data_IF_019726631544
#
_entry.id   IF_019726631544
#
_cell.length_a   1.000
_cell.length_b   1.000
_cell.length_c   1.000
_cell.angle_alpha   90.00
_cell.angle_beta   90.00
_cell.angle_gamma   90.00
#
_symmetry.space_group_name_H-M   'P 1'
#
loop_
_entity.id
_entity.type
_entity.pdbx_description
1 polymer ?
#
# COMPACT_ATOMS: atom_id res chain seq x y z
N UNK A 1 26.04 -28.99 -0.24
CA UNK A 1 24.43 -28.55 -0.91
C UNK A 1 23.98 -27.45 0.15
N UNK A 2 24.22 -27.57 1.66
CA UNK A 2 23.48 -27.55 2.40
C UNK A 2 23.55 -25.70 2.64
N UNK A 3 25.15 -25.36 2.69
CA UNK A 3 25.53 -23.94 2.79
C UNK A 3 25.02 -23.11 1.37
N UNK A 4 24.87 -23.73 0.15
CA UNK A 4 23.88 -22.58 -0.82
C UNK A 4 22.24 -22.71 -0.92
N UNK A 5 21.94 -23.46 -0.10
CA UNK A 5 20.73 -23.06 0.20
C UNK A 5 20.02 -21.90 1.07
N UNK A 6 21.65 -21.94 2.21
CA UNK A 6 21.21 -21.15 3.33
C UNK A 6 21.52 -19.66 2.44
N UNK A 7 22.61 -19.74 1.92
CA UNK A 7 22.99 -18.54 1.16
C UNK A 7 21.76 -17.91 0.49
N UNK A 8 21.24 -18.75 -0.43
CA UNK A 8 19.89 -18.56 -1.31
C UNK A 8 18.81 -17.75 -0.58
N UNK A 9 19.16 -18.33 0.59
CA UNK A 9 17.38 -18.15 1.70
C UNK A 9 18.19 -16.78 2.42
N UNK A 10 19.16 -16.35 2.39
CA UNK A 10 19.62 -14.77 2.75
C UNK A 10 19.34 -13.64 2.13
N UNK A 11 19.12 -14.34 0.69
CA UNK A 11 19.18 -12.91 -0.51
C UNK A 11 17.82 -13.02 -0.52
N UNK A 12 16.55 -13.60 -0.40
CA UNK A 12 14.76 -14.08 -0.79
C UNK A 12 14.53 -13.24 0.38
N UNK A 13 15.19 -12.69 1.46
CA UNK A 13 14.37 -11.59 2.27
C UNK A 13 14.87 -10.07 2.39
N UNK A 14 14.03 -9.68 2.40
CA UNK A 14 14.19 -7.66 2.66
C UNK A 14 13.31 -7.31 4.58
N UNK A 15 13.95 -6.22 4.57
CA UNK A 15 13.21 -6.14 5.89
C UNK A 15 12.54 -4.59 5.42
N UNK A 16 11.40 -5.08 6.20
CA UNK A 16 10.21 -3.25 6.12
C UNK A 16 10.76 -2.29 7.19
N UNK A 17 10.79 -1.09 6.66
CA UNK A 17 11.28 0.05 7.69
C UNK A 17 10.42 0.24 8.68
N UNK A 18 11.02 0.97 9.52
CA UNK A 18 10.11 0.89 11.12
C UNK A 18 9.51 -0.09 11.89
N UNK A 19 8.63 -0.99 11.02
CA UNK A 19 8.73 -2.39 11.89
C UNK A 19 9.56 -3.48 12.00
N UNK A 20 11.03 -3.49 11.32
CA UNK A 20 11.85 -4.35 11.61
C UNK A 20 11.68 -6.09 10.67
N UNK A 21 10.12 -6.01 9.90
CA UNK A 21 9.83 -7.26 10.06
C UNK A 21 10.55 -7.87 8.60
N UNK A 22 10.84 -9.22 8.56
CA UNK A 22 11.30 -9.78 7.77
C UNK A 22 10.25 -10.50 7.06
N UNK A 23 10.50 -10.28 5.38
CA UNK A 23 9.29 -10.92 4.24
C UNK A 23 10.29 -11.26 3.44
N UNK A 24 9.47 -12.37 2.76
CA UNK A 24 9.82 -12.98 1.30
C UNK A 24 9.96 -11.77 0.19
N UNK A 25 11.14 -11.90 -0.23
CA UNK A 25 10.99 -10.99 -1.73
C UNK A 25 11.68 -11.23 -3.13
N UNK A 26 10.92 -12.49 -3.47
CA UNK A 26 11.77 -13.07 -4.74
C UNK A 26 11.14 -12.06 -5.76
N UNK A 27 10.27 -10.89 -5.81
CA UNK A 27 10.10 -9.94 -7.00
C UNK A 27 10.92 -8.61 -6.17
N UNK A 28 11.77 -7.86 -7.56
CA UNK A 28 12.31 -6.48 -6.86
C UNK A 28 11.40 -5.63 -7.52
N UNK A 29 11.79 -4.34 -6.75
CA UNK A 29 11.34 -2.88 -7.31
C UNK A 29 11.50 -2.78 -8.82
N UNK A 30 12.51 -3.53 -9.40
CA UNK A 30 12.76 -2.55 -10.41
C UNK A 30 11.98 -3.71 -11.79
N UNK A 31 11.47 -4.52 -10.80
CA UNK A 31 10.73 -5.61 -12.01
C UNK A 31 9.31 -5.21 -11.16
N UNK A 32 8.61 -4.72 -10.10
CA UNK A 32 7.04 -4.31 -10.00
C UNK A 32 7.26 -3.15 -10.47
N UNK A 33 7.60 -2.01 -10.36
CA UNK A 33 7.65 -0.71 -10.14
C UNK A 33 6.86 -0.58 -11.50
N UNK A 34 7.95 -1.09 -12.40
CA UNK A 34 7.58 -0.19 -14.38
C UNK A 34 6.12 -0.75 -14.65
N UNK A 35 5.51 -2.13 -14.24
CA UNK A 35 4.81 -2.56 -14.46
C UNK A 35 3.36 -2.07 -13.61
N UNK A 36 3.73 -1.69 -12.95
CA UNK A 36 2.82 -0.92 -11.50
C UNK A 36 2.18 0.80 -12.56
N UNK A 37 3.33 1.23 -12.76
CA UNK A 37 3.70 2.68 -13.68
C UNK A 37 2.46 2.52 -14.74
N UNK A 38 2.61 1.26 -15.32
CA UNK A 38 2.33 1.15 -17.06
C UNK A 38 0.74 0.86 -16.62
N UNK A 39 0.61 -0.03 -15.54
CA UNK A 39 -1.14 -0.32 -15.42
C UNK A 39 -1.76 1.10 -15.05
N UNK A 40 -0.83 1.83 -13.95
CA UNK A 40 -1.68 3.53 -13.57
C UNK A 40 -1.94 3.74 -14.85
N UNK A 41 -0.99 4.15 -15.91
CA UNK A 41 -1.45 5.24 -16.69
C UNK A 41 -2.42 4.61 -18.22
N UNK A 42 -2.28 3.28 -17.77
CA UNK A 42 -3.42 2.57 -18.48
C UNK A 42 -4.70 3.13 -17.75
N UNK A 43 -4.91 2.75 -16.71
CA UNK A 43 -6.11 3.53 -16.19
C UNK A 43 -7.14 4.50 -16.13
N UNK A 44 -5.61 5.07 -16.03
CA UNK A 44 -5.87 6.97 -16.11
C UNK A 44 -6.69 7.38 -17.77
N UNK A 45 -5.83 6.84 -18.39
CA UNK A 45 -5.80 7.35 -19.85
C UNK A 45 -7.38 6.23 -20.39
N UNK A 46 -8.04 5.09 -19.36
CA UNK A 46 -9.09 4.80 -20.08
C UNK A 46 -10.70 5.59 -20.17
N UNK A 47 -11.11 5.73 -21.26
CA UNK A 47 -12.23 6.92 -21.15
C UNK A 47 -13.56 6.65 -20.32
N UNK A 48 -13.67 5.63 -19.09
CA UNK A 48 -14.25 5.32 -18.23
C UNK A 48 -13.67 6.04 -17.06
N UNK A 49 -12.53 5.91 -17.42
CA UNK A 49 -11.77 6.79 -15.85
C UNK A 49 -11.76 8.05 -15.87
N UNK A 50 -12.73 9.31 -14.75
CA UNK A 50 -12.18 10.21 -14.90
C UNK A 50 -11.63 11.02 -14.26
N UNK A 51 -10.58 11.14 -13.86
CA UNK A 51 -9.44 12.37 -13.52
C UNK A 51 -10.26 13.46 -12.83
N UNK A 52 -10.12 13.73 -12.01
CA UNK A 52 -10.12 15.07 -11.47
C UNK A 52 -9.49 15.61 -11.02
N UNK A 53 -8.29 16.74 -12.06
CA UNK A 53 -7.17 17.71 -12.29
C UNK A 53 -7.29 18.59 -11.18
N UNK A 54 -8.79 19.73 -11.39
CA UNK A 54 -8.72 20.86 -10.75
C UNK A 54 -10.13 20.69 -9.79
N UNK A 55 -9.79 21.61 -9.12
CA UNK A 55 -10.59 21.97 -8.06
C UNK A 55 -10.20 21.31 -6.38
N UNK A 56 -11.22 21.90 -5.18
CA UNK A 56 -10.81 21.82 -3.95
C UNK A 56 -10.22 20.45 -3.77
N UNK A 57 -10.83 19.16 -4.02
CA UNK A 57 -10.96 18.26 -3.73
C UNK A 57 -9.33 17.20 -4.23
N UNK A 58 -9.02 17.71 -5.61
CA UNK A 58 -7.84 17.48 -6.50
C UNK A 58 -7.03 18.06 -5.66
N UNK A 59 -6.90 19.56 -5.36
CA UNK A 59 -5.37 19.97 -5.41
C UNK A 59 -5.52 19.39 -3.43
N UNK A 60 -6.73 19.06 -2.84
CA UNK A 60 -6.63 17.96 -1.46
C UNK A 60 -5.60 16.98 -1.17
N UNK A 61 -5.61 15.97 -2.17
CA UNK A 61 -5.72 14.64 -2.45
C UNK A 61 -3.89 15.20 -2.80
N UNK A 62 -3.47 16.18 -3.99
CA UNK A 62 -2.62 16.07 -4.51
C UNK A 62 -1.46 16.96 -2.99
N UNK A 63 -2.07 17.76 -2.44
CA UNK A 63 -1.23 18.33 -1.40
C UNK A 63 -1.15 17.80 -0.07
N UNK A 64 -1.87 16.76 0.47
CA UNK A 64 -1.50 15.71 1.40
C UNK A 64 -0.78 14.45 0.73
N UNK A 65 -0.95 14.11 -0.43
CA UNK A 65 -0.11 13.10 -1.11
C UNK A 65 1.62 13.48 -0.83
N UNK A 66 1.68 14.61 -1.29
CA UNK A 66 3.62 15.41 -1.62
C UNK A 66 3.46 15.29 0.49
N UNK A 67 2.34 15.87 1.01
CA UNK A 67 3.26 15.94 2.16
C UNK A 67 3.79 14.88 3.16
N UNK A 68 2.99 13.57 2.51
CA UNK A 68 3.34 12.55 2.83
C UNK A 68 4.73 11.94 2.07
N UNK A 69 4.54 12.21 0.95
CA UNK A 69 5.79 11.33 0.55
C UNK A 69 7.12 11.93 0.95
N UNK A 70 7.24 13.83 1.01
CA UNK A 70 8.26 14.25 1.61
C UNK A 70 8.74 13.52 2.60
N UNK A 71 7.48 13.50 3.27
CA UNK A 71 7.96 13.33 5.25
C UNK A 71 8.61 11.55 5.10
N UNK A 72 8.17 10.61 3.81
CA UNK A 72 8.33 9.14 3.94
C UNK A 72 9.73 8.87 3.20
N UNK A 73 9.87 10.24 2.31
CA UNK A 73 11.15 10.02 1.51
C UNK A 73 12.74 10.52 2.73
N UNK A 74 12.28 11.36 2.86
CA UNK A 74 13.20 11.99 4.29
C UNK A 74 13.28 11.09 4.93
N UNK A 75 12.32 10.40 5.61
CA UNK A 75 12.86 9.05 6.83
C UNK A 75 13.44 7.98 6.16
N UNK A 76 12.84 7.59 5.28
CA UNK A 76 13.85 6.49 4.46
C UNK A 76 15.48 6.85 4.30
N UNK A 77 15.38 8.03 3.99
CA UNK A 77 16.75 9.03 3.43
C UNK A 77 17.37 8.55 4.75
N UNK A 78 17.36 8.82 5.86
CA UNK A 78 17.92 9.23 6.89
C UNK A 78 18.27 7.91 7.65
N UNK A 79 17.43 7.30 7.42
CA UNK A 79 17.36 5.79 8.10
C UNK A 79 18.14 4.78 7.26
N UNK A 80 19.02 4.67 6.40
CA UNK A 80 19.65 4.09 5.06
C UNK A 80 18.91 3.21 4.27
N UNK A 81 17.60 3.56 4.24
CA UNK A 81 16.75 2.69 3.45
C UNK A 81 16.87 3.44 1.92
N UNK A 82 17.27 4.94 1.93
CA UNK A 82 16.68 5.74 0.74
C UNK A 82 17.62 5.30 -0.89
N UNK A 83 18.20 4.35 -1.10
CA UNK A 83 18.80 3.40 -2.01
C UNK A 83 17.64 2.38 -2.77
N UNK A 84 16.81 2.45 -1.75
CA UNK A 84 16.01 0.81 -1.54
C UNK A 84 14.57 1.29 -2.39
N UNK A 85 13.87 2.87 -1.83
CA UNK A 85 13.19 2.84 -1.95
C UNK A 85 13.21 4.18 -3.11
N UNK A 86 12.88 4.04 -4.46
CA UNK A 86 13.33 5.05 -5.60
C UNK A 86 11.56 5.36 -5.98
N UNK A 87 10.68 5.91 -5.20
CA UNK A 87 9.26 6.57 -5.46
C UNK A 87 9.08 7.28 -6.58
N UNK A 88 8.35 6.94 -7.76
CA UNK A 88 8.13 8.25 -8.60
C UNK A 88 5.86 8.17 -7.59
N UNK A 89 6.20 9.01 -7.02
CA UNK A 89 4.90 9.65 -6.09
C UNK A 89 4.34 10.21 -6.92
N UNK A 90 2.90 9.65 -7.28
CA UNK A 90 1.60 10.75 -8.19
C UNK A 90 0.26 10.25 -7.50
N UNK A 91 -0.19 11.48 -7.27
CA UNK A 91 -1.31 11.46 -6.72
C UNK A 91 -2.87 12.08 -7.80
N UNK A 92 -3.81 10.93 -7.53
CA UNK A 92 -4.67 11.56 -8.87
C UNK A 92 -5.98 11.22 -7.86
N UNK A 93 -6.91 12.07 -7.91
CA UNK A 93 -8.59 11.54 -7.39
C UNK A 93 -9.69 11.53 -8.89
N UNK A 94 -9.81 10.33 -8.56
CA UNK A 94 -10.57 9.65 -9.59
C UNK A 94 -12.62 10.00 -9.43
N UNK A 95 -13.15 10.49 -10.15
CA UNK A 95 -14.37 10.63 -9.64
C UNK A 95 -15.01 9.26 -9.78
N UNK A 96 -15.78 8.71 -8.57
CA UNK A 96 -16.44 7.68 -8.76
C UNK A 96 -17.02 7.89 -7.14
N UNK A 97 -18.57 6.97 -7.70
CA UNK A 97 -19.28 6.48 -6.14
C UNK A 97 -18.72 5.72 -4.88
N UNK A 98 -17.70 5.13 -5.59
CA UNK A 98 -16.87 3.37 -4.85
C UNK A 98 -16.37 4.39 -3.94
N UNK A 99 -16.26 3.99 -2.44
CA UNK A 99 -15.77 4.48 -1.25
C UNK A 99 -14.64 3.58 -1.12
N UNK A 100 -13.46 4.41 -1.80
CA UNK A 100 -12.26 3.22 -2.28
C UNK A 100 -10.83 4.55 -2.50
N UNK A 101 -9.48 3.90 -1.97
CA UNK A 101 -8.28 3.81 -2.26
C UNK A 101 -7.26 3.26 -2.29
N UNK A 102 -6.32 3.42 -3.26
CA UNK A 102 -5.22 2.44 -3.11
C UNK A 102 -3.52 2.93 -3.63
N UNK A 103 -2.81 2.22 -3.20
CA UNK A 103 -1.61 2.74 -3.73
C UNK A 103 -0.81 1.66 -4.26
N UNK A 104 -0.52 1.65 -5.57
CA UNK A 104 0.50 0.31 -6.46
C UNK A 104 1.71 0.77 -5.78
N UNK A 105 2.33 0.07 -6.19
CA UNK A 105 4.33 -0.37 -6.36
C UNK A 105 5.09 1.43 -7.28
N UNK A 106 6.10 1.59 -6.11
CA UNK A 106 6.53 2.66 -6.66
C UNK A 106 5.67 3.91 -6.70
N UNK A 107 4.93 4.38 -5.73
CA UNK A 107 4.25 5.32 -4.91
C UNK A 107 3.26 5.89 -6.20
N UNK A 108 2.04 5.30 -6.59
CA UNK A 108 1.12 5.53 -7.72
C UNK A 108 -0.24 5.55 -6.99
N UNK A 109 -0.38 6.62 -6.49
CA UNK A 109 -1.58 6.55 -5.46
C UNK A 109 -3.37 7.06 -6.06
N UNK A 110 -4.16 6.48 -5.99
CA UNK A 110 -5.34 6.93 -6.57
C UNK A 110 -6.77 6.91 -5.06
N UNK A 111 -6.78 8.14 -4.93
CA UNK A 111 -8.63 8.02 -3.89
C UNK A 111 -9.66 8.73 -4.53
N UNK A 112 -10.89 7.65 -4.37
CA UNK A 112 -11.95 8.01 -5.21
C UNK A 112 -13.05 8.88 -4.62
N UNK A 113 -13.76 9.95 -5.35
CA UNK A 113 -14.02 10.75 -4.53
C UNK A 113 -15.25 10.10 -3.26
N UNK A 114 -15.92 8.95 -3.75
CA UNK A 114 -16.97 8.38 -2.94
C UNK A 114 -16.46 8.45 -1.46
N UNK A 115 -14.80 8.12 -1.09
CA UNK A 115 -14.11 8.02 0.45
C UNK A 115 -13.84 9.59 0.81
N UNK A 116 -14.00 10.45 0.31
CA UNK A 116 -14.06 12.02 0.47
C UNK A 116 -15.06 12.50 2.02
N UNK A 117 -16.42 11.87 1.81
CA UNK A 117 -17.55 12.37 2.91
C UNK A 117 -17.36 11.11 3.58
N UNK A 118 -16.37 10.42 4.14
CA UNK A 118 -15.91 9.31 5.03
C UNK A 118 -14.61 9.87 5.90
N UNK A 119 -13.97 10.32 4.99
CA UNK A 119 -12.67 11.19 5.45
C UNK A 119 -13.11 12.62 6.32
N UNK A 120 -13.23 13.60 5.72
CA UNK A 120 -14.28 14.81 5.91
C UNK A 120 -12.86 15.55 6.20
N UNK A 121 -11.82 15.20 6.95
CA UNK A 121 -11.16 15.88 7.53
C UNK A 121 -9.61 15.42 6.85
N UNK A 122 -8.75 16.72 6.44
CA UNK A 122 -7.35 16.38 5.94
C UNK A 122 -6.65 15.40 6.97
N UNK A 123 -6.72 15.13 8.11
CA UNK A 123 -6.15 14.17 9.20
C UNK A 123 -6.93 12.78 8.28
N UNK A 124 -8.05 12.63 8.53
CA UNK A 124 -8.86 11.37 7.84
C UNK A 124 -8.66 10.83 6.59
N UNK A 125 -8.56 12.06 5.77
CA UNK A 125 -7.40 11.48 4.21
C UNK A 125 -6.15 11.61 4.49
N UNK A 126 -5.08 12.06 5.24
CA UNK A 126 -3.92 11.50 5.55
C UNK A 126 -3.72 10.17 5.94
N UNK A 127 -5.36 9.77 6.76
CA UNK A 127 -5.12 8.52 7.51
C UNK A 127 -5.46 7.14 6.44
N UNK A 128 -6.20 7.71 5.56
CA UNK A 128 -6.28 6.40 4.54
C UNK A 128 -5.26 6.31 3.15
N UNK A 129 -4.39 7.47 2.80
CA UNK A 129 -3.25 7.77 2.05
C UNK A 129 -2.45 6.93 2.66
N UNK A 130 -1.78 7.42 4.04
CA UNK A 130 -1.44 6.54 4.86
C UNK A 130 -1.08 5.30 4.55
N UNK A 131 -2.17 5.07 5.19
CA UNK A 131 -2.25 3.23 5.24
C UNK A 131 -2.30 2.85 3.89
N UNK A 132 -2.66 3.23 2.81
CA UNK A 132 -2.44 2.74 1.27
C UNK A 132 -0.97 2.65 0.94
N UNK A 133 -0.42 3.86 1.43
CA UNK A 133 1.19 3.75 1.25
C UNK A 133 1.87 2.99 1.70
N UNK A 134 1.39 2.73 3.30
CA UNK A 134 2.13 1.56 4.12
C UNK A 134 1.99 0.67 3.70
N UNK A 135 1.47 0.23 2.80
CA UNK A 135 1.28 -1.22 1.88
C UNK A 135 2.32 -1.23 0.83
N UNK A 136 2.47 -0.24 0.17
CA UNK A 136 3.61 -0.04 -0.63
C UNK A 136 4.63 -0.19 -0.09
N UNK A 137 5.02 0.61 0.79
CA UNK A 137 6.25 0.93 1.61
C UNK A 137 6.67 -0.50 1.97
N UNK A 138 5.88 -1.16 2.99
CA UNK A 138 6.24 -2.85 3.59
C UNK A 138 5.97 -3.38 2.20
N UNK A 139 6.02 -3.28 1.09
CA UNK A 139 5.92 -4.37 -0.05
C UNK A 139 5.01 -5.20 -0.23
N UNK A 140 3.78 -5.16 0.48
CA UNK A 140 2.80 -6.28 0.66
C UNK A 140 2.23 -7.01 -0.55
N UNK A 141 2.15 -6.22 -1.63
CA UNK A 141 2.07 -6.71 -2.95
C UNK A 141 3.31 -7.65 -3.49
N UNK A 142 4.70 -6.94 -3.23
CA UNK A 142 5.44 -8.05 -3.87
C UNK A 142 5.78 -9.37 -2.70
N UNK A 143 5.29 -9.57 -1.43
CA UNK A 143 5.53 -10.23 -0.50
C UNK A 143 4.33 -11.37 -0.98
N UNK A 144 3.48 -11.12 -1.26
CA UNK A 144 1.76 -11.76 -1.59
C UNK A 144 2.58 -12.51 -2.98
N UNK A 145 2.72 -11.57 -3.86
CA UNK A 145 3.41 -12.09 -5.28
C UNK A 145 4.39 -13.09 -4.85
N UNK A 146 5.73 -13.10 -4.13
CA UNK A 146 6.69 -14.03 -3.69
C UNK A 146 6.13 -15.44 -2.88
N UNK A 147 5.09 -15.09 -1.92
CA UNK A 147 4.78 -16.57 -1.70
C UNK A 147 3.64 -16.81 -2.56
N UNK A 148 3.18 -16.37 -3.71
CA UNK A 148 2.74 -17.50 -5.02
C UNK A 148 3.45 -17.80 -5.94
N UNK A 149 4.69 -17.41 -5.98
CA UNK A 149 5.60 -18.14 -7.03
C UNK A 149 5.81 -19.49 -5.80
N UNK A 150 6.65 -18.96 -5.16
CA UNK A 150 7.07 -19.76 -3.98
C UNK A 150 6.20 -21.33 -3.60
N UNK A 151 5.28 -20.92 -3.31
CA UNK A 151 3.73 -22.38 -3.50
C UNK A 151 3.95 -22.81 -5.33
N UNK A 152 3.99 -21.76 -5.86
CA UNK A 152 4.12 -22.56 -7.40
C UNK A 152 5.50 -23.39 -7.81
N UNK A 153 6.50 -23.29 -7.18
CA UNK A 153 7.40 -23.85 -7.33
C UNK A 153 7.36 -25.42 -6.34
N UNK A 154 7.06 -24.80 -5.52
CA UNK A 154 6.87 -26.13 -4.37
C UNK A 154 5.96 -27.17 -5.14
N UNK A 155 5.12 -26.59 -6.06
CA UNK A 155 4.06 -27.95 -6.93
C UNK A 155 5.05 -28.22 -7.72
N UNK A 156 5.78 -26.93 -8.54
CA UNK A 156 6.35 -27.82 -9.51
C UNK A 156 7.67 -28.78 -9.21
N UNK A 157 8.01 -28.80 -8.27
CA UNK A 157 9.20 -29.55 -7.90
C UNK A 157 8.79 -30.75 -7.54
N UNK A 158 7.48 -31.05 -7.49
CA UNK A 158 7.06 -32.23 -7.97
C UNK A 158 6.71 -32.83 -9.29
N UNK A 159 6.76 -31.99 -10.05
CA UNK A 159 6.63 -32.00 -12.45
C UNK A 159 7.88 -31.41 -12.73
N UNK A 160 8.99 -31.66 -12.68
CA UNK A 160 10.09 -31.53 -13.81
C UNK A 160 10.40 -29.93 -13.64
N UNK A 161 11.46 -29.74 -13.45
CA UNK A 161 12.95 -28.81 -13.51
C UNK A 161 12.77 -28.33 -14.89
N UNK A 162 12.44 -27.19 -15.37
CA UNK A 162 11.87 -26.76 -17.05
C UNK A 162 11.63 -25.16 -16.77
N UNK A 163 12.98 -24.47 -16.41
CA UNK A 163 13.41 -23.41 -17.53
C UNK A 163 12.65 -22.21 -17.89
N UNK A 164 12.50 -21.42 -16.91
CA UNK A 164 11.99 -19.84 -17.45
C UNK A 164 11.71 -19.15 -16.26
N UNK A 165 11.92 -18.78 -15.32
CA UNK A 165 11.81 -18.39 -13.58
C UNK A 165 11.12 -17.05 -14.42
N UNK A 166 11.53 -15.92 -15.45
CA UNK A 166 11.65 -14.77 -16.25
C UNK A 166 9.78 -14.75 -16.72
N UNK A 167 9.42 -15.57 -17.41
CA UNK A 167 8.33 -15.66 -17.68
C UNK A 167 6.81 -16.28 -16.73
N UNK A 168 7.28 -16.75 -15.90
CA UNK A 168 6.26 -16.87 -15.22
C UNK A 168 6.02 -15.85 -14.29
N UNK A 169 7.19 -15.27 -14.01
CA UNK A 169 7.18 -13.78 -13.15
C UNK A 169 6.73 -12.79 -13.64
N UNK A 170 6.88 -12.70 -14.92
CA UNK A 170 6.06 -11.50 -16.05
C UNK A 170 4.85 -11.92 -16.03
N UNK A 171 4.22 -12.88 -16.12
CA UNK A 171 2.94 -13.61 -16.10
C UNK A 171 2.18 -13.32 -14.83
N UNK A 172 2.48 -13.40 -13.78
CA UNK A 172 2.20 -13.06 -12.60
C UNK A 172 1.99 -11.49 -12.20
N UNK A 173 3.33 -10.84 -12.39
CA UNK A 173 3.37 -9.52 -12.23
C UNK A 173 2.18 -8.99 -13.85
N UNK A 174 1.68 -9.42 -14.78
CA UNK A 174 0.44 -8.96 -15.44
C UNK A 174 -0.73 -9.31 -15.28
N UNK A 175 -0.67 -10.84 -14.43
CA UNK A 175 -2.01 -10.81 -13.58
C UNK A 175 -2.22 -9.64 -12.07
N UNK A 176 -1.62 -9.44 -11.64
CA UNK A 176 -1.70 -8.70 -10.68
C UNK A 176 -1.78 -7.03 -11.12
N UNK A 177 -1.00 -6.78 -12.07
CA UNK A 177 -1.16 -5.61 -12.57
C UNK A 177 -1.49 -5.16 -14.16
N UNK A 178 -2.01 -5.74 -14.98
CA UNK A 178 -2.72 -5.96 -15.62
C UNK A 178 -3.93 -5.05 -16.19
N UNK A 179 -4.62 -4.94 -17.45
CA UNK A 179 -5.41 -3.89 -17.77
C UNK A 179 -6.71 -4.98 -16.53
N UNK A 180 -7.24 -4.37 -15.72
CA UNK A 180 -8.66 -4.87 -15.07
C UNK A 180 -7.94 -5.35 -13.65
N UNK A 181 -6.76 -5.16 -13.64
CA UNK A 181 -5.59 -5.78 -12.33
C UNK A 181 -6.19 -5.87 -11.06
N UNK A 182 -6.45 -7.29 -10.25
CA UNK A 182 -6.43 -7.34 -9.00
C UNK A 182 -5.81 -7.07 -8.38
N UNK A 183 -5.07 -5.75 -7.86
CA UNK A 183 -4.88 -4.81 -7.03
C UNK A 183 -5.73 -4.20 -5.63
N UNK A 184 -6.76 -3.96 -6.77
CA UNK A 184 -7.70 -2.86 -6.25
C UNK A 184 -8.50 -4.09 -5.27
N UNK A 185 -8.35 -5.14 -5.43
CA UNK A 185 -9.20 -6.69 -4.60
C UNK A 185 -8.22 -7.48 -3.81
N UNK A 186 -6.79 -6.67 -3.65
CA UNK A 186 -6.00 -7.92 -2.81
C UNK A 186 -6.39 -7.46 -1.40
N UNK A 187 -6.92 -9.07 -0.80
CA UNK A 187 -7.15 -8.63 0.34
C UNK A 187 -5.50 -9.22 1.54
N UNK A 188 -5.26 -8.23 2.23
CA UNK A 188 -4.27 -8.93 2.85
C UNK A 188 -4.48 -9.45 4.43
N UNK A 189 -3.82 -10.12 4.76
CA UNK A 189 -3.75 -10.79 6.69
C UNK A 189 -4.11 -9.53 7.63
N UNK A 190 -4.84 -9.92 8.89
CA UNK A 190 -4.63 -9.48 9.51
C UNK A 190 -3.46 -8.64 10.14
N UNK A 191 -2.05 -9.21 10.11
CA UNK A 191 -0.63 -8.78 10.39
C UNK A 191 -0.13 -7.78 9.48
N UNK A 192 -0.81 -7.86 8.41
CA UNK A 192 -0.32 -6.94 6.98
C UNK A 192 -0.89 -5.86 7.14
N UNK A 193 -2.51 -6.26 7.48
CA UNK A 193 -3.31 -4.09 7.91
C UNK A 193 -2.97 -3.61 8.99
N UNK A 194 -2.77 -4.40 10.21
CA UNK A 194 -1.81 -4.09 11.38
C UNK A 194 -0.88 -3.40 11.19
N UNK A 195 0.52 -3.67 10.27
CA UNK A 195 1.64 -3.22 10.15
C UNK A 195 0.62 -1.58 8.71
N UNK A 196 0.35 -2.54 8.21
CA UNK A 196 -0.01 -1.41 7.34
C UNK A 196 -0.62 0.43 8.16
N UNK A 197 -1.49 0.23 9.26
CA UNK A 197 -1.92 0.85 9.87
C UNK A 197 -0.66 1.62 11.05
N UNK A 198 0.28 0.91 10.84
CA UNK A 198 1.51 1.03 12.64
C UNK A 198 1.95 2.08 11.05
N UNK A 199 2.49 2.00 10.21
CA UNK A 199 3.26 2.98 8.87
C UNK A 199 2.81 3.96 8.30
N UNK A 200 1.10 3.95 8.22
CA UNK A 200 0.28 5.08 7.98
C UNK A 200 0.45 5.93 9.12
N UNK A 201 0.13 5.59 10.42
CA UNK A 201 -0.38 6.75 11.49
C UNK A 201 1.33 7.41 12.28
N UNK A 202 2.03 6.57 11.37
CA UNK A 202 3.64 7.09 11.65
C UNK A 202 3.86 8.19 10.15
N UNK A 203 3.60 7.66 9.43
CA UNK A 203 2.95 8.80 7.96
C UNK A 203 2.62 10.10 8.33
N UNK A 204 1.66 10.05 8.64
CA UNK A 204 0.41 11.07 8.74
C UNK A 204 1.38 12.08 9.92
N UNK A 205 1.91 11.20 11.15
CA UNK A 205 2.46 11.98 12.07
C UNK A 205 3.69 13.00 11.89
N UNK A 206 4.25 11.85 11.02
CA UNK A 206 5.74 12.75 10.03
C UNK A 206 5.23 13.95 9.50
N UNK A 207 4.00 13.62 8.50
CA UNK A 207 3.37 14.74 8.13
C UNK A 207 3.15 15.76 8.37
N UNK A 208 3.15 16.11 9.29
CA UNK A 208 2.16 17.35 10.78
C UNK A 208 0.77 16.87 10.46
N UNK A 209 -0.32 15.73 10.16
CA UNK A 209 -1.37 15.41 10.70
C UNK A 209 -1.35 14.12 12.06
N UNK A 210 -2.21 14.62 12.81
CA UNK A 210 -2.76 14.24 14.38
C UNK A 210 -2.91 13.16 13.91
N UNK A 211 -2.06 12.01 14.29
CA UNK A 211 -2.71 10.10 14.31
C UNK A 211 -3.34 9.95 15.14
N UNK A 212 -4.32 10.86 16.06
CA UNK A 212 -5.42 10.76 16.77
C UNK A 212 -6.41 10.43 16.57
N UNK A 213 -6.67 11.29 15.30
CA UNK A 213 -7.98 11.44 14.22
C UNK A 213 -8.49 10.20 13.50
N UNK A 214 -7.45 8.93 13.17
CA UNK A 214 -7.69 7.61 13.08
C UNK A 214 -8.26 6.97 13.23
N UNK A 215 -9.01 7.23 14.65
CA UNK A 215 -10.15 6.47 15.26
C UNK A 215 -10.60 6.66 14.86
N UNK A 216 -11.26 8.45 14.50
CA UNK A 216 -13.14 9.00 14.51
C UNK A 216 -13.19 8.40 12.83
N UNK A 217 -11.71 8.45 11.89
CA UNK A 217 -12.10 7.99 10.77
C UNK A 217 -12.68 6.48 10.58
N UNK A 218 -12.07 5.78 11.09
CA UNK A 218 -11.83 4.17 10.92
C UNK A 218 -13.40 3.77 11.84
N UNK A 219 -13.66 4.74 13.09
CA UNK A 219 -15.27 4.05 13.36
C UNK A 219 -16.09 4.65 12.48
N UNK A 220 -16.23 5.93 11.58
CA UNK A 220 -16.84 6.17 10.45
C UNK A 220 -17.01 5.65 9.15
N UNK A 221 -15.91 4.83 8.84
CA UNK A 221 -15.72 3.74 8.01
C UNK A 221 -16.17 2.38 8.35
N UNK A 222 -16.57 1.74 9.71
CA UNK A 222 -17.13 0.81 10.43
C UNK A 222 -18.16 0.88 10.39
N UNK A 223 -19.15 2.23 10.23
CA UNK A 223 -20.29 3.15 10.26
C UNK A 223 -21.09 2.77 8.89
N UNK A 224 -20.06 2.33 8.25
CA UNK A 224 -20.55 2.02 6.42
C UNK A 224 -20.93 0.85 6.41
N UNK A 225 -20.52 0.06 6.77
CA UNK A 225 -21.15 -1.70 7.14
C UNK A 225 -22.19 -2.39 7.08
N UNK A 226 -23.14 -1.09 6.97
CA UNK A 226 -24.66 -1.46 7.19
C UNK A 226 -25.06 -2.39 6.03
N UNK A 227 -25.04 -3.21 5.11
CA UNK A 227 -25.90 -3.67 4.20
C UNK A 227 -24.12 -4.66 3.32
N UNK A 228 -23.97 -3.81 1.76
CA UNK A 228 -23.20 -4.34 1.38
C UNK A 228 -21.78 -3.45 1.46
N UNK A 229 -20.80 -4.02 1.93
CA UNK A 229 -19.76 -3.28 2.42
C UNK A 229 -18.70 -2.50 1.06
N UNK A 230 -18.15 -1.17 1.82
CA UNK A 230 -17.52 -0.60 0.51
C UNK A 230 -16.84 -1.11 0.34
N UNK A 231 -16.13 -1.08 -1.22
CA UNK A 231 -15.33 -2.03 -1.59
C UNK A 231 -13.77 -1.92 -0.80
N UNK A 232 -13.47 -0.53 0.11
CA UNK A 232 -12.56 -0.38 1.01
C UNK A 232 -12.67 -1.76 1.76
N UNK A 233 -13.88 -1.69 2.81
CA UNK A 233 -14.05 -2.67 3.57
C UNK A 233 -13.55 -4.13 3.36
N UNK A 234 -14.12 -4.63 1.78
CA UNK A 234 -13.90 -5.76 1.48
C UNK A 234 -12.28 -6.29 1.48
N UNK A 235 -11.28 -5.65 1.26
CA UNK A 235 -10.06 -5.69 1.20
C UNK A 235 -9.38 -5.22 2.36
N UNK A 236 -10.27 -4.14 3.32
CA UNK A 236 -9.41 -3.86 4.64
C UNK A 236 -10.63 -3.63 4.94
N UNK A 237 -10.39 -4.61 5.95
CA UNK A 237 -11.88 -5.29 7.41
C UNK A 237 -11.78 -4.44 8.44
N UNK A 238 -12.82 -3.76 8.73
CA UNK A 238 -12.23 -2.71 10.32
C UNK A 238 -13.84 -3.13 10.78
N UNK A 239 -13.37 -3.93 12.05
CA UNK A 239 -13.85 -4.40 13.26
C UNK A 239 -13.16 -3.53 14.81
N UNK A 240 -13.98 -3.64 15.56
CA UNK A 240 -13.56 -3.11 17.01
C UNK A 240 -12.36 -3.74 17.66
N UNK A 241 -11.47 -4.67 16.78
CA UNK A 241 -10.54 -4.97 17.09
C UNK A 241 -9.60 -4.16 16.42
N UNK A 242 -10.08 -3.87 15.70
CA UNK A 242 -8.80 -3.34 14.49
C UNK A 242 -8.65 -1.40 15.10
N UNK A 243 -9.52 -0.90 15.51
CA UNK A 243 -9.69 0.12 16.43
C UNK A 243 -9.14 0.57 17.70
N UNK A 244 -9.19 -0.99 18.15
CA UNK A 244 -8.49 -1.41 19.39
C UNK A 244 -6.91 -0.49 19.01
N UNK A 245 -6.39 -1.75 18.21
CA UNK A 245 -5.01 -1.96 17.58
C UNK A 245 -4.52 -0.25 17.28
N UNK A 246 -5.25 0.13 16.56
CA UNK A 246 -5.15 1.52 16.35
C UNK A 246 -4.53 2.70 17.32
N UNK A 247 -5.67 2.44 18.40
CA UNK A 247 -5.76 3.03 19.53
C UNK A 247 -4.36 3.05 20.04
N UNK A 248 -3.52 1.58 20.29
CA UNK A 248 -2.37 1.19 20.73
C UNK A 248 -1.23 1.69 20.25
N UNK A 249 -1.40 2.20 19.10
CA UNK A 249 -0.66 2.14 17.76
C UNK A 249 -0.27 3.80 18.13
N UNK A 250 -0.81 4.71 18.41
CA UNK A 250 -1.08 6.26 18.85
C UNK A 250 0.27 6.39 19.17
N UNK A 251 0.44 6.22 20.32
CA UNK A 251 1.56 6.62 21.37
C UNK A 251 3.06 6.96 20.47
N UNK A 252 3.06 5.66 19.60
CA UNK A 252 4.04 5.41 19.10
C UNK A 252 4.43 6.49 17.85
N UNK A 253 3.40 6.84 17.21
CA UNK A 253 2.91 7.28 16.20
C UNK A 253 3.14 8.67 16.42
N UNK A 254 2.63 9.25 17.46
CA UNK A 254 2.92 10.60 18.31
C UNK A 254 4.57 11.18 18.77
N UNK A 255 4.89 10.36 18.56
CA UNK A 255 6.80 10.65 19.09
C UNK A 255 7.34 11.39 17.61
N UNK A 256 6.76 11.35 16.51
CA UNK A 256 6.92 11.59 14.71
C UNK A 256 6.23 13.19 15.10
N UNK A 257 5.06 12.97 15.82
CA UNK A 257 3.95 14.30 15.47
C UNK A 257 4.68 15.68 16.22
N UNK A 258 4.78 16.48 15.15
CA UNK A 258 5.30 17.54 15.53
C UNK A 258 4.49 18.68 15.65
N UNK A 259 3.32 18.59 15.60
CA UNK A 259 2.13 19.58 14.97
C UNK A 259 2.07 20.52 14.30
N UNK A 260 1.40 21.47 13.08
CA UNK A 260 1.26 22.23 12.84
C UNK A 260 1.16 23.78 12.91
#
# INVERSE_FOLDING_TARGET
MALAVIAMAAYACSTVPLTGRSQLSLVSDDQINPAAAQSYRTLLSDPSTKVVNTGTDAQRVKRIGNQLAVAIDSYLKNNGYGSQYNYQWEFNLIQSKEVNAWCMPGGKVAVYSGILPVTQTDAGLATVMGHEIGHAIAHHSAEALSQQMAVQAGGAAVGAATGNKSQTTQALIGTLYGVGGQLATLKYSRDKENEADRLGLTFMAMAGYDPRQAVSFWQRMAAQNQGAPPEFLSTHPSDATRIANIQRLIPEAMKYYKGK
#
